data_IF_790130382241
#
_entry.id   IF_790130382241
#
_cell.length_a   1.000
_cell.length_b   1.000
_cell.length_c   1.000
_cell.angle_alpha   90.00
_cell.angle_beta   90.00
_cell.angle_gamma   90.00
#
_symmetry.space_group_name_H-M   'P 1'
#
loop_
_entity.id
_entity.type
_entity.pdbx_description
1 polymer ?
#
# COMPACT_ATOMS: atom_id res chain seq x y z
N UNK A 1 2.62 18.35 4.26
CA UNK A 1 3.77 19.43 5.03
C UNK A 1 3.75 19.70 6.08
N UNK A 2 2.54 20.24 5.94
CA UNK A 2 2.29 20.60 8.04
C UNK A 2 1.35 20.34 8.87
N UNK A 3 1.16 18.62 8.31
CA UNK A 3 0.37 17.55 9.21
C UNK A 3 0.76 17.02 10.25
N UNK A 4 2.13 16.58 9.77
CA UNK A 4 3.03 15.82 10.68
C UNK A 4 3.20 16.24 11.74
N UNK A 5 3.42 17.63 12.28
CA UNK A 5 3.53 18.74 13.23
C UNK A 5 2.25 18.83 14.18
N UNK A 6 0.77 18.75 13.43
CA UNK A 6 -0.15 18.17 14.92
C UNK A 6 -0.05 16.78 15.02
N UNK A 7 0.41 15.90 13.75
CA UNK A 7 0.57 14.30 14.19
C UNK A 7 1.54 14.04 15.56
N UNK A 8 2.33 14.98 15.75
CA UNK A 8 3.30 14.38 16.42
C UNK A 8 2.94 15.29 17.73
N UNK A 9 1.92 16.08 17.82
CA UNK A 9 1.67 16.88 19.10
C UNK A 9 0.26 15.60 19.80
N UNK A 10 -0.13 14.70 18.89
CA UNK A 10 -1.60 14.13 19.31
C UNK A 10 -0.87 12.76 20.49
N UNK A 11 -1.67 12.39 20.96
CA UNK A 11 -1.81 11.18 22.26
C UNK A 11 -1.25 10.28 21.37
N UNK A 12 -1.07 9.58 21.92
CA UNK A 12 0.24 7.79 20.92
C UNK A 12 -1.56 7.03 20.47
N UNK A 13 -2.93 6.73 21.21
CA UNK A 13 -3.98 6.23 20.95
C UNK A 13 -4.57 7.13 20.16
N UNK A 14 -4.72 8.93 19.72
CA UNK A 14 -4.79 9.17 18.79
C UNK A 14 -4.30 8.86 17.51
N UNK A 15 -3.35 9.05 17.66
CA UNK A 15 -2.05 9.03 15.97
C UNK A 15 -2.85 7.05 15.83
N UNK A 16 -2.62 5.93 16.54
CA UNK A 16 -3.18 4.71 16.32
C UNK A 16 -4.35 4.88 15.96
N UNK A 17 -5.79 5.75 16.19
CA UNK A 17 -7.04 5.12 15.54
C UNK A 17 -6.46 5.97 14.00
N UNK A 18 -6.07 7.02 13.99
CA UNK A 18 -5.79 7.94 13.00
C UNK A 18 -5.05 7.16 11.50
N UNK A 19 -3.80 6.20 12.34
CA UNK A 19 -3.06 5.49 11.22
C UNK A 19 -3.99 4.00 10.91
N UNK A 20 -5.11 3.90 11.62
CA UNK A 20 -6.11 2.64 11.31
C UNK A 20 -6.72 3.25 9.81
N UNK A 21 -7.72 4.60 10.43
CA UNK A 21 -8.32 4.82 9.79
C UNK A 21 -8.21 5.22 8.20
N UNK A 22 -6.70 6.07 7.83
CA UNK A 22 -6.03 6.36 6.69
C UNK A 22 -5.85 4.87 6.27
N UNK A 23 -5.17 4.29 7.04
CA UNK A 23 -4.96 2.68 6.36
C UNK A 23 -6.14 1.88 5.74
N UNK A 24 -6.91 1.85 6.24
CA UNK A 24 -8.72 1.44 5.87
C UNK A 24 -9.24 2.33 5.01
N UNK A 25 -9.30 3.41 4.82
CA UNK A 25 -10.39 4.29 4.00
C UNK A 25 -9.33 4.82 2.94
N UNK A 26 -8.25 4.71 2.95
CA UNK A 26 -7.09 5.49 1.87
C UNK A 26 -6.42 4.61 1.65
N UNK A 27 -5.87 4.00 2.07
CA UNK A 27 -4.35 2.92 1.37
C UNK A 27 -5.32 1.78 0.93
N UNK A 28 -5.61 1.19 1.35
CA UNK A 28 -5.86 -0.13 0.92
C UNK A 28 -7.91 0.17 -0.12
N UNK A 29 -8.05 0.99 -0.09
CA UNK A 29 -9.34 0.94 -1.27
C UNK A 29 -8.87 1.98 -2.50
N UNK A 30 -7.52 2.74 -1.94
CA UNK A 30 -6.68 3.38 -3.16
C UNK A 30 -5.96 2.26 -4.13
N UNK A 31 -5.23 1.30 -2.86
CA UNK A 31 -4.38 -0.09 -3.74
C UNK A 31 -5.48 -1.07 -4.61
N UNK A 32 -6.55 -1.31 -4.08
CA UNK A 32 -7.69 -1.96 -4.78
C UNK A 32 -7.84 -0.94 -6.35
N UNK A 33 -8.30 0.03 -6.00
CA UNK A 33 -8.64 0.96 -7.58
C UNK A 33 -7.38 0.54 -8.43
N UNK A 34 -6.14 0.90 -7.97
CA UNK A 34 -4.76 0.92 -8.75
C UNK A 34 -5.07 -0.79 -9.40
N UNK A 35 -5.15 -2.12 -8.75
CA UNK A 35 -5.27 -3.02 -8.95
C UNK A 35 -5.92 -3.16 -10.30
N UNK A 36 -7.48 -3.17 -9.52
CA UNK A 36 -8.57 -2.67 -10.54
C UNK A 36 -8.34 -2.54 -12.07
N UNK A 37 -8.11 -0.88 -12.20
CA UNK A 37 -7.71 -0.67 -13.24
C UNK A 37 -6.51 -0.91 -14.27
N UNK A 38 -5.46 -1.62 -13.63
CA UNK A 38 -4.45 -2.28 -14.23
C UNK A 38 -4.36 -3.48 -14.92
N UNK A 39 -5.86 -4.34 -13.85
CA UNK A 39 -6.07 -5.58 -14.66
C UNK A 39 -6.15 -6.12 -15.87
N UNK A 40 -6.84 -5.20 -16.28
CA UNK A 40 -7.29 -5.39 -17.74
C UNK A 40 -5.92 -5.30 -19.15
N UNK A 41 -5.00 -4.04 -18.48
CA UNK A 41 -3.70 -3.90 -19.10
C UNK A 41 -2.94 -5.07 -19.04
N UNK A 42 -2.48 -5.52 -17.79
CA UNK A 42 -1.95 -6.27 -17.48
C UNK A 42 -2.46 -8.03 -18.12
N UNK A 43 -3.27 -8.22 -17.86
CA UNK A 43 -3.52 -9.63 -18.98
C UNK A 43 -3.98 -9.50 -20.37
N UNK A 44 -3.69 -8.27 -20.94
CA UNK A 44 -3.82 -8.19 -22.31
C UNK A 44 -2.52 -8.22 -22.46
N UNK A 45 -1.33 -7.81 -21.97
CA UNK A 45 0.03 -7.59 -21.74
C UNK A 45 0.72 -9.37 -21.77
N UNK A 46 -0.16 -10.03 -20.98
CA UNK A 46 0.13 -11.48 -20.70
C UNK A 46 -0.41 -12.39 -22.28
N UNK A 47 -1.21 -12.53 -22.66
CA UNK A 47 -2.39 -12.50 -23.60
C UNK A 47 -1.29 -12.43 -25.52
N UNK A 48 -0.90 -11.37 -25.34
CA UNK A 48 0.05 -10.67 -26.51
C UNK A 48 1.79 -10.89 -26.21
N UNK A 49 1.93 -11.59 -25.12
CA UNK A 49 3.49 -11.92 -24.88
C UNK A 49 4.74 -10.22 -25.28
N UNK A 50 4.04 -8.98 -24.25
CA UNK A 50 3.81 -7.95 -24.70
C UNK A 50 5.84 -7.95 -24.74
N UNK A 51 6.51 -7.57 -25.99
CA UNK A 51 8.11 -7.01 -26.10
C UNK A 51 8.18 -5.53 -26.13
N UNK A 52 9.45 -5.08 -25.75
CA UNK A 52 9.50 -4.02 -26.30
C UNK A 52 9.99 -3.90 -27.58
N UNK A 53 9.03 -2.54 -28.15
CA UNK A 53 10.10 -2.60 -29.84
C UNK A 53 11.30 -2.21 -30.00
N UNK A 54 12.33 -2.07 -29.21
CA UNK A 54 13.64 -2.24 -29.20
C UNK A 54 14.17 -3.23 -29.84
N UNK A 55 15.42 -2.83 -30.63
CA UNK A 55 15.79 -4.89 -31.38
C UNK A 55 16.96 -5.74 -29.82
N UNK A 56 16.43 -6.69 -29.40
CA UNK A 56 16.57 -7.26 -28.34
C UNK A 56 15.73 -7.14 -27.10
N UNK A 57 14.17 -6.54 -27.49
CA UNK A 57 14.15 -5.84 -26.44
C UNK A 57 13.53 -6.45 -25.15
N UNK A 58 13.11 -6.34 -23.93
CA UNK A 58 13.07 -7.33 -22.50
C UNK A 58 11.16 -7.74 -23.05
N UNK A 59 10.73 -8.58 -21.86
CA UNK A 59 9.23 -9.10 -22.09
C UNK A 59 8.99 -7.79 -20.71
N UNK A 60 7.96 -7.37 -21.22
CA UNK A 60 7.32 -5.95 -20.89
C UNK A 60 5.96 -6.91 -19.71
N UNK A 61 5.32 -7.74 -20.14
CA UNK A 61 4.07 -8.88 -19.27
C UNK A 61 4.39 -8.67 -17.87
N UNK A 62 6.05 -9.20 -17.46
CA UNK A 62 6.38 -9.86 -15.86
C UNK A 62 6.67 -8.24 -15.43
N UNK A 63 6.91 -7.02 -15.77
CA UNK A 63 7.15 -6.03 -15.31
C UNK A 63 6.07 -5.01 -15.09
N UNK A 64 4.63 -5.54 -15.85
CA UNK A 64 3.38 -4.90 -15.54
C UNK A 64 2.80 -5.81 -14.56
N UNK A 65 3.09 -7.54 -14.28
CA UNK A 65 2.35 -7.81 -13.58
C UNK A 65 3.19 -7.38 -11.75
N UNK A 66 4.20 -6.68 -11.98
CA UNK A 66 4.58 -6.17 -10.85
C UNK A 66 4.41 -4.93 -9.93
N UNK A 67 2.88 -4.29 -10.48
CA UNK A 67 2.17 -3.40 -9.89
C UNK A 67 1.23 -4.15 -9.13
N UNK A 68 1.01 -5.11 -9.66
CA UNK A 68 -0.12 -6.28 -8.70
C UNK A 68 0.83 -6.69 -7.31
N UNK A 69 1.80 -7.14 -7.77
CA UNK A 69 2.99 -7.68 -6.97
C UNK A 69 2.94 -6.58 -6.10
N UNK A 70 3.36 -5.02 -5.85
CA UNK A 70 3.54 -4.16 -5.24
C UNK A 70 2.43 -3.98 -4.51
N UNK A 71 1.55 -3.70 -5.36
CA UNK A 71 -0.25 -2.72 -4.57
C UNK A 71 -0.13 -4.11 -3.45
N UNK A 72 -0.16 -5.49 -4.24
CA UNK A 72 -0.51 -6.70 -3.11
C UNK A 72 0.00 -6.05 -1.76
N UNK A 73 1.68 -6.29 -1.92
CA UNK A 73 2.49 -6.31 -0.93
C UNK A 73 2.41 -5.04 0.12
N UNK A 74 1.87 -4.05 -0.68
CA UNK A 74 1.48 -2.71 0.07
C UNK A 74 0.16 -2.64 0.80
N UNK A 75 -0.61 -3.37 0.67
CA UNK A 75 -2.19 -4.00 0.85
C UNK A 75 -1.80 -4.70 2.63
N UNK A 76 -1.22 -5.57 2.04
CA UNK A 76 -0.88 -6.83 3.22
C UNK A 76 0.52 -5.94 3.97
N UNK A 77 1.34 -5.36 3.81
CA UNK A 77 2.36 -4.08 4.80
C UNK A 77 0.78 -3.70 5.81
N UNK A 78 -0.10 -3.12 4.86
CA UNK A 78 -1.21 -2.06 5.70
C UNK A 78 -2.04 -2.81 6.88
N UNK A 79 -2.32 -4.01 6.57
CA UNK A 79 -2.95 -4.67 7.35
C UNK A 79 -2.33 -4.60 8.67
N UNK A 80 -0.75 -5.28 8.17
CA UNK A 80 0.19 -5.44 9.43
C UNK A 80 0.07 -4.25 10.26
N UNK A 81 0.44 -2.78 9.82
CA UNK A 81 0.50 -2.02 10.36
C UNK A 81 -1.09 -1.37 11.39
N UNK A 82 -2.20 -1.55 10.16
CA UNK A 82 -3.54 -1.76 11.58
C UNK A 82 -3.87 -2.47 12.27
N UNK A 83 -3.20 -3.90 12.21
CA UNK A 83 -3.28 -4.82 13.49
C UNK A 83 -2.46 -4.41 14.75
N UNK A 84 -1.24 -3.89 14.60
CA UNK A 84 -0.39 -2.83 15.27
C UNK A 84 -0.63 -1.52 15.88
N UNK A 85 -1.66 -0.67 15.24
CA UNK A 85 -2.07 0.05 15.61
C UNK A 85 -3.35 -0.09 16.38
N UNK A 86 -4.08 -1.10 15.98
CA UNK A 86 -5.06 -1.54 17.22
C UNK A 86 -4.72 -2.06 18.14
N UNK A 87 -3.71 -2.91 18.07
CA UNK A 87 -3.10 -3.04 19.86
C UNK A 87 -2.20 -2.09 20.60
N UNK A 88 -1.67 -1.09 19.71
CA UNK A 88 -1.64 0.08 20.71
C UNK A 88 -2.70 0.87 21.49
N UNK A 89 -3.97 0.89 20.35
CA UNK A 89 -5.01 1.54 20.97
C UNK A 89 -6.05 1.00 22.21
N UNK A 90 -5.83 -0.57 22.20
CA UNK A 90 -6.16 -1.33 23.17
C UNK A 90 -5.40 -1.38 24.20
N UNK A 91 -4.60 -0.87 24.17
CA UNK A 91 -3.26 -0.89 25.28
C UNK A 91 -1.71 -2.43 25.53
N UNK A 92 -2.41 -3.19 24.26
CA UNK A 92 -1.75 -4.19 24.33
C UNK A 92 -0.77 -4.44 24.17
N UNK A 93 -0.33 -2.90 23.55
CA UNK A 93 1.50 -2.92 22.95
C UNK A 93 1.71 -1.29 23.14
N UNK A 94 2.93 -1.06 24.05
CA UNK A 94 3.22 0.57 23.99
C UNK A 94 3.56 1.32 22.25
N UNK A 95 3.45 1.92 22.37
CA UNK A 95 3.78 3.17 21.66
C UNK A 95 4.95 2.96 20.96
N UNK A 96 5.41 2.75 19.46
CA UNK A 96 6.80 2.81 19.11
C UNK A 96 7.30 4.24 19.66
N UNK A 97 8.25 4.41 19.86
CA UNK A 97 9.13 5.94 19.97
C UNK A 97 9.35 6.03 18.59
N UNK A 98 9.08 6.91 17.79
CA UNK A 98 9.60 7.22 16.64
C UNK A 98 10.93 8.20 16.70
N UNK A 99 12.32 7.37 17.06
CA UNK A 99 13.82 8.08 16.88
C UNK A 99 13.61 8.94 15.61
#
# INVERSE_FOLDING_TARGET
VRVDVFYKSLKPKAQAIANLIGTLLFLIPFCIMVIYFSWGAIINSWTIQEMSPDPGGLPRYPIKSMIIVSFGLLILQGISEAIKNWAIFAGYLAPQEED
#
